data_IF_385465112028
#
_entry.id   IF_385465112028
#
_cell.length_a   1.000
_cell.length_b   1.000
_cell.length_c   1.000
_cell.angle_alpha   90.00
_cell.angle_beta   90.00
_cell.angle_gamma   90.00
#
_symmetry.space_group_name_H-M   'P 1'
#
loop_
_entity.id
_entity.type
_entity.pdbx_description
1 polymer ?
#
# COMPACT_ATOMS: atom_id res chain seq x y z
N UNK A 1 50.27 -35.34 11.95
CA UNK A 1 49.73 -34.83 13.40
C UNK A 1 49.12 -33.15 12.65
N UNK A 2 50.17 -32.24 12.59
CA UNK A 2 49.50 -31.01 12.17
C UNK A 2 48.20 -30.83 11.11
N UNK A 3 47.86 -31.63 10.38
CA UNK A 3 47.49 -31.97 9.07
C UNK A 3 45.70 -32.20 9.51
N UNK A 4 45.48 -32.62 10.81
CA UNK A 4 44.44 -33.31 11.08
C UNK A 4 43.78 -32.41 11.95
N UNK A 5 44.68 -31.45 12.72
CA UNK A 5 44.13 -30.57 13.56
C UNK A 5 43.68 -29.01 12.50
N UNK A 6 43.97 -29.08 11.64
CA UNK A 6 43.74 -27.95 10.16
C UNK A 6 42.64 -28.40 9.99
N UNK A 7 42.11 -30.11 9.49
CA UNK A 7 40.85 -30.24 8.98
C UNK A 7 39.44 -30.30 9.97
N UNK A 8 39.96 -30.19 11.29
CA UNK A 8 39.26 -30.56 12.10
C UNK A 8 38.92 -28.87 12.86
N UNK A 9 39.60 -28.21 12.76
CA UNK A 9 39.55 -26.66 12.88
C UNK A 9 39.02 -25.95 11.60
N UNK A 10 38.74 -26.19 10.48
CA UNK A 10 38.14 -25.85 9.34
C UNK A 10 36.84 -26.16 9.47
N UNK A 11 36.68 -27.32 9.98
CA UNK A 11 35.16 -28.43 10.37
C UNK A 11 34.60 -27.56 11.51
N UNK A 12 35.23 -26.93 12.55
CA UNK A 12 34.63 -26.14 13.99
C UNK A 12 34.23 -24.84 13.11
N UNK A 13 34.95 -24.17 12.60
CA UNK A 13 34.82 -22.82 11.66
C UNK A 13 33.38 -22.55 11.05
N UNK A 14 33.31 -24.02 10.12
CA UNK A 14 31.98 -23.99 9.00
C UNK A 14 30.63 -24.31 10.11
N UNK A 15 30.73 -24.40 11.26
CA UNK A 15 29.73 -25.18 12.34
C UNK A 15 29.38 -24.70 13.29
N UNK A 16 30.05 -23.24 13.80
CA UNK A 16 29.81 -22.06 14.76
C UNK A 16 29.59 -20.87 13.92
N UNK A 17 30.07 -20.65 12.58
CA UNK A 17 30.08 -18.96 12.24
C UNK A 17 29.33 -19.07 10.92
N UNK A 18 28.01 -18.49 10.72
CA UNK A 18 27.40 -17.78 9.89
C UNK A 18 26.07 -18.17 9.87
N UNK A 19 25.40 -18.98 10.23
CA UNK A 19 23.79 -19.25 10.02
C UNK A 19 22.83 -18.34 10.32
N UNK A 20 22.69 -17.70 11.23
CA UNK A 20 21.78 -16.54 11.88
C UNK A 20 22.04 -15.08 11.06
N UNK A 21 21.18 -14.49 10.79
CA UNK A 21 21.03 -12.95 10.48
C UNK A 21 21.29 -12.38 8.93
N UNK A 22 20.88 -13.93 7.73
CA UNK A 22 20.58 -13.16 5.99
C UNK A 22 19.64 -13.30 6.00
N UNK A 23 18.34 -13.86 6.95
CA UNK A 23 17.21 -13.93 6.16
C UNK A 23 16.00 -13.48 5.73
N UNK A 24 15.94 -12.52 6.82
CA UNK A 24 14.91 -11.59 6.94
C UNK A 24 14.75 -10.41 5.61
N UNK A 25 16.09 -10.21 4.70
CA UNK A 25 16.19 -8.94 3.71
C UNK A 25 15.84 -9.80 2.57
N UNK A 26 15.48 -11.05 2.51
CA UNK A 26 15.41 -11.60 1.09
C UNK A 26 13.50 -12.19 1.16
N UNK A 27 12.74 -11.71 2.43
CA UNK A 27 11.57 -11.96 2.23
C UNK A 27 10.56 -10.60 1.10
N UNK A 28 10.62 -9.56 1.83
CA UNK A 28 10.63 -8.51 0.84
C UNK A 28 10.82 -8.44 -0.80
N UNK A 29 11.88 -9.29 -1.13
CA UNK A 29 12.32 -8.79 -2.04
C UNK A 29 11.78 -9.54 -3.49
N UNK A 30 11.41 -10.79 -2.76
CA UNK A 30 10.62 -12.24 -3.11
C UNK A 30 9.34 -11.75 -3.70
N UNK A 31 8.71 -11.03 -2.34
CA UNK A 31 7.28 -10.88 -2.84
C UNK A 31 7.03 -9.44 -3.78
N UNK A 32 8.02 -8.82 -3.93
CA UNK A 32 8.05 -7.91 -4.89
C UNK A 32 8.16 -8.47 -6.61
N UNK A 33 9.44 -9.23 -6.72
CA UNK A 33 9.56 -9.81 -7.61
C UNK A 33 8.12 -10.42 -8.48
N UNK A 34 7.89 -11.61 -7.28
CA UNK A 34 6.40 -12.22 -7.45
C UNK A 34 5.41 -11.55 -8.13
N UNK A 35 5.12 -10.14 -7.53
CA UNK A 35 3.94 -8.75 -8.07
C UNK A 35 4.74 -8.26 -9.47
N UNK A 36 5.87 -8.38 -9.59
CA UNK A 36 5.91 -8.51 -11.21
C UNK A 36 5.88 -9.37 -12.35
N UNK A 37 6.03 -10.22 -11.67
CA UNK A 37 5.89 -11.42 -12.59
C UNK A 37 4.07 -11.61 -12.69
N UNK A 38 3.24 -11.28 -11.69
CA UNK A 38 2.00 -11.68 -11.69
C UNK A 38 1.85 -10.38 -12.57
N UNK A 39 2.12 -9.37 -12.82
CA UNK A 39 1.63 -8.13 -13.49
C UNK A 39 2.09 -8.41 -14.85
N UNK A 40 3.55 -9.15 -15.11
CA UNK A 40 3.67 -9.72 -17.14
C UNK A 40 2.51 -10.88 -17.62
N UNK A 41 2.08 -11.82 -16.23
CA UNK A 41 0.63 -12.63 -16.54
C UNK A 41 -0.49 -11.89 -16.99
N UNK A 42 -0.89 -10.55 -16.37
CA UNK A 42 -1.82 -9.90 -16.32
C UNK A 42 -1.89 -9.43 -17.67
N UNK A 43 -0.73 -9.16 -18.24
CA UNK A 43 -0.67 -8.05 -19.68
C UNK A 43 -0.75 -9.04 -21.02
N UNK A 44 -0.12 -10.40 -20.40
CA UNK A 44 -0.50 -11.71 -21.38
C UNK A 44 -2.24 -12.25 -21.63
N UNK A 45 -2.93 -12.10 -20.34
CA UNK A 45 -3.59 -12.62 -20.16
C UNK A 45 -5.24 -11.58 -20.76
N UNK A 46 -5.02 -9.90 -20.88
CA UNK A 46 -5.15 -8.57 -21.30
C UNK A 46 -5.18 -9.11 -23.05
N UNK A 47 -3.74 -9.33 -23.05
CA UNK A 47 -3.85 -9.47 -25.04
C UNK A 47 -4.76 -11.21 -25.29
N UNK A 48 -4.86 -11.72 -24.56
CA UNK A 48 -5.44 -12.90 -25.01
C UNK A 48 -7.18 -12.79 -24.87
N UNK A 49 -7.16 -11.95 -24.17
CA UNK A 49 -8.82 -11.41 -23.97
C UNK A 49 -9.20 -10.60 -24.80
N UNK A 50 -8.25 -9.55 -25.62
CA UNK A 50 -8.79 -8.97 -26.45
C UNK A 50 -8.82 -9.66 -27.98
N UNK A 51 -7.65 -10.96 -28.26
CA UNK A 51 -7.64 -11.36 -29.25
C UNK A 51 -8.84 -12.10 -29.21
N UNK A 52 -9.80 -12.75 -28.64
CA UNK A 52 -11.06 -13.71 -28.75
C UNK A 52 -11.72 -12.45 -28.53
N UNK A 53 -12.22 -11.04 -27.99
CA UNK A 53 -12.91 -10.23 -28.36
C UNK A 53 -12.92 -10.15 -30.23
N UNK A 54 -11.85 -9.66 -30.49
CA UNK A 54 -11.39 -9.22 -31.79
C UNK A 54 -12.04 -10.59 -32.88
N UNK A 55 -12.03 -11.58 -32.47
CA UNK A 55 -12.11 -12.85 -33.11
C UNK A 55 -13.69 -12.76 -32.94
N UNK A 56 -14.39 -12.59 -31.91
CA UNK A 56 -15.85 -12.80 -31.68
C UNK A 56 -16.49 -11.19 -33.02
N UNK A 57 -15.67 -10.41 -32.81
CA UNK A 57 -16.39 -8.87 -33.44
C UNK A 57 -15.81 -9.44 -35.19
N UNK A 58 -14.85 -10.15 -35.16
CA UNK A 58 -14.97 -10.41 -36.51
C UNK A 58 -15.85 -11.67 -37.55
N UNK A 59 -16.56 -12.26 -36.21
CA UNK A 59 -17.51 -13.46 -36.62
C UNK A 59 -18.62 -13.09 -37.12
N UNK A 60 -18.97 -12.29 -35.91
CA UNK A 60 -20.23 -11.28 -35.56
C UNK A 60 -20.70 -10.12 -36.96
N UNK A 61 -19.55 -9.76 -37.16
CA UNK A 61 -19.75 -8.89 -38.80
C UNK A 61 -19.90 -9.92 -39.92
N UNK A 62 -18.87 -10.85 -39.70
CA UNK A 62 -19.43 -12.19 -41.09
C UNK A 62 -21.20 -12.48 -40.90
N UNK A 63 -21.10 -12.68 -39.29
CA UNK A 63 -23.00 -13.32 -39.20
C UNK A 63 -24.08 -12.43 -39.98
N UNK A 64 -23.66 -10.80 -39.95
CA UNK A 64 -24.24 -10.09 -40.68
C UNK A 64 -24.75 -9.79 -42.43
N UNK A 65 -23.44 -10.79 -42.79
CA UNK A 65 -23.32 -11.33 -44.67
C UNK A 65 -24.49 -12.22 -44.91
N UNK A 66 -24.87 -12.87 -43.82
CA UNK A 66 -25.53 -13.89 -44.04
C UNK A 66 -27.14 -14.38 -44.14
N UNK A 67 -27.56 -15.05 -44.97
CA UNK A 67 -29.37 -14.94 -44.78
C UNK A 67 -29.85 -15.53 -43.25
N UNK A 68 -29.16 -16.31 -42.77
CA UNK A 68 -29.50 -17.04 -41.05
C UNK A 68 -28.43 -15.83 -40.19
N UNK A 69 -28.51 -14.93 -40.01
CA UNK A 69 -28.29 -14.21 -38.72
C UNK A 69 -27.86 -14.21 -37.71
N UNK A 70 -29.17 -14.60 -37.03
CA UNK A 70 -29.73 -15.17 -35.30
C UNK A 70 -29.07 -16.54 -35.42
N UNK A 71 -29.00 -17.79 -36.06
CA UNK A 71 -28.77 -19.00 -36.19
C UNK A 71 -27.27 -18.97 -35.61
N UNK A 72 -26.72 -17.84 -36.69
CA UNK A 72 -24.52 -17.55 -37.27
C UNK A 72 -24.22 -17.09 -35.47
N UNK A 73 -25.51 -15.74 -35.19
CA UNK A 73 -24.98 -15.11 -33.93
C UNK A 73 -24.98 -16.18 -32.29
N UNK A 74 -26.33 -16.85 -32.41
CA UNK A 74 -26.12 -17.50 -31.33
C UNK A 74 -24.79 -18.18 -31.38
N UNK A 75 -24.77 -19.46 -32.37
CA UNK A 75 -23.31 -20.10 -32.65
C UNK A 75 -21.76 -19.47 -32.37
N UNK A 76 -21.56 -18.19 -32.76
CA UNK A 76 -20.53 -17.41 -32.17
C UNK A 76 -20.21 -16.93 -30.62
N UNK A 77 -22.17 -16.63 -30.28
CA UNK A 77 -21.43 -16.29 -28.82
C UNK A 77 -21.59 -17.47 -27.83
N UNK A 78 -21.76 -18.72 -28.50
CA UNK A 78 -21.58 -19.76 -27.65
C UNK A 78 -20.16 -20.18 -27.47
N UNK A 79 -19.48 -19.68 -28.95
CA UNK A 79 -17.87 -19.89 -29.05
C UNK A 79 -17.22 -19.05 -27.69
N UNK A 80 -18.00 -17.58 -28.27
CA UNK A 80 -17.13 -16.57 -27.44
C UNK A 80 -17.12 -16.92 -25.84
N UNK A 81 -18.73 -17.48 -25.64
CA UNK A 81 -18.51 -17.26 -23.81
C UNK A 81 -18.08 -19.05 -23.67
N UNK A 82 -17.32 -19.66 -24.35
CA UNK A 82 -16.31 -20.69 -23.91
C UNK A 82 -14.83 -20.06 -24.02
N UNK A 83 -14.49 -19.62 -25.14
CA UNK A 83 -13.22 -18.66 -25.31
C UNK A 83 -13.25 -18.00 -23.98
N UNK A 84 -13.91 -17.05 -23.83
CA UNK A 84 -13.78 -16.21 -22.53
C UNK A 84 -13.79 -16.89 -21.04
N UNK A 85 -14.56 -17.61 -21.23
CA UNK A 85 -14.29 -18.49 -19.64
C UNK A 85 -13.21 -18.94 -19.54
N UNK A 86 -12.25 -19.54 -20.06
CA UNK A 86 -11.19 -20.05 -20.53
C UNK A 86 -10.51 -19.17 -19.55
N UNK A 87 -9.85 -17.83 -20.27
CA UNK A 87 -9.45 -16.71 -19.84
C UNK A 87 -9.66 -16.29 -18.39
N UNK A 88 -11.08 -16.22 -18.00
CA UNK A 88 -11.19 -15.70 -16.86
C UNK A 88 -11.16 -16.54 -15.73
N UNK A 89 -11.26 -17.59 -16.30
CA UNK A 89 -10.43 -18.93 -14.96
C UNK A 89 -9.27 -18.94 -14.79
N UNK A 90 -8.58 -18.60 -15.54
CA UNK A 90 -7.11 -17.91 -15.01
C UNK A 90 -6.51 -16.64 -14.68
N UNK A 91 -7.76 -15.57 -15.22
CA UNK A 91 -8.05 -13.96 -14.74
C UNK A 91 -8.14 -14.16 -12.95
N UNK A 92 -9.04 -14.95 -12.62
CA UNK A 92 -9.14 -15.83 -11.02
C UNK A 92 -8.30 -16.05 -10.94
N UNK A 93 -7.73 -17.04 -10.77
CA UNK A 93 -6.66 -17.83 -10.58
C UNK A 93 -4.79 -16.72 -10.03
N UNK A 94 -4.85 -16.09 -11.00
CA UNK A 94 -3.84 -15.19 -10.89
C UNK A 94 -4.16 -13.72 -9.62
N UNK A 95 -5.13 -13.37 -9.74
CA UNK A 95 -5.61 -12.61 -9.01
C UNK A 95 -6.05 -13.01 -7.40
N UNK A 96 -6.45 -13.87 -7.29
CA UNK A 96 -6.25 -14.51 -5.95
C UNK A 96 -5.07 -14.64 -5.63
N UNK A 97 -4.11 -15.21 -6.29
CA UNK A 97 -2.53 -15.16 -6.11
C UNK A 97 -2.50 -14.15 -5.74
N UNK A 98 -2.58 -12.84 -6.71
CA UNK A 98 -2.45 -11.19 -6.35
C UNK A 98 -2.54 -10.94 -4.99
N UNK A 99 -3.88 -11.23 -4.41
CA UNK A 99 -4.22 -10.94 -3.50
C UNK A 99 -3.46 -11.31 -1.65
N UNK A 100 -3.26 -12.77 -2.13
CA UNK A 100 -2.15 -13.57 -1.31
C UNK A 100 -0.76 -12.73 -1.34
N UNK A 101 -0.52 -12.65 -2.30
CA UNK A 101 1.28 -12.11 -1.86
C UNK A 101 0.83 -10.53 -1.34
N UNK A 102 0.29 -9.38 -1.70
CA UNK A 102 -0.69 -8.71 -0.94
C UNK A 102 -0.77 -8.60 0.41
N UNK A 103 -1.35 -9.60 0.99
CA UNK A 103 -2.01 -10.15 2.21
C UNK A 103 -0.26 -10.34 3.00
N UNK A 104 0.44 -10.85 2.49
CA UNK A 104 1.75 -11.48 3.14
C UNK A 104 2.70 -9.94 3.23
N UNK A 105 3.17 -9.05 2.29
CA UNK A 105 4.04 -7.99 2.46
C UNK A 105 2.85 -6.72 3.01
N UNK A 106 1.52 -6.85 3.28
CA UNK A 106 0.86 -6.29 4.36
C UNK A 106 1.37 -6.44 5.69
N UNK A 107 1.22 -7.43 5.92
CA UNK A 107 1.47 -8.46 7.16
C UNK A 107 3.17 -8.36 7.59
N UNK A 108 4.41 -8.43 6.55
CA UNK A 108 5.40 -8.14 7.01
C UNK A 108 5.41 -6.30 7.67
N UNK A 109 4.69 -5.58 6.87
CA UNK A 109 5.18 -3.89 7.20
C UNK A 109 4.29 -3.89 8.53
N UNK A 110 2.91 -4.38 8.33
CA UNK A 110 2.33 -4.51 9.64
C UNK A 110 3.09 -4.86 11.15
N UNK A 111 4.06 -5.74 11.05
CA UNK A 111 5.33 -6.47 12.19
C UNK A 111 5.71 -5.34 12.35
N UNK A 112 6.51 -4.76 11.24
CA UNK A 112 7.82 -3.61 10.73
C UNK A 112 7.26 -2.01 11.74
N UNK A 113 6.04 -2.08 11.39
CA UNK A 113 4.94 -0.68 11.83
C UNK A 113 5.05 -0.47 13.19
N UNK A 114 4.54 -2.15 13.98
CA UNK A 114 4.25 -2.19 15.46
C UNK A 114 5.50 -2.34 15.76
N UNK A 115 6.42 -2.97 15.33
CA UNK A 115 8.22 -2.81 16.30
C UNK A 115 8.62 -0.99 16.14
N UNK A 116 8.50 -0.54 15.26
CA UNK A 116 9.02 0.91 15.08
C UNK A 116 8.20 1.50 16.59
N UNK A 117 6.79 1.19 16.44
CA UNK A 117 5.89 1.77 17.45
C UNK A 117 5.97 1.55 18.89
N UNK A 118 6.91 0.30 18.97
CA UNK A 118 7.16 -0.07 20.21
C UNK A 118 8.37 0.21 20.62
N UNK A 119 9.35 0.97 19.68
CA UNK A 119 10.80 1.52 19.91
C UNK A 119 10.58 2.42 21.03
N UNK A 120 11.39 2.20 21.97
CA UNK A 120 11.60 3.12 23.19
C UNK A 120 11.84 4.55 23.33
N UNK A 121 12.48 4.55 21.94
CA UNK A 121 12.81 6.24 21.70
C UNK A 121 11.24 6.41 21.31
N UNK A 122 10.75 5.71 20.27
CA UNK A 122 9.73 6.63 19.59
C UNK A 122 8.41 6.90 20.65
N UNK A 123 8.30 5.69 21.42
CA UNK A 123 7.57 5.95 22.34
C UNK A 123 7.81 7.02 23.29
N UNK A 124 8.75 7.75 23.83
CA UNK A 124 9.28 8.52 24.33
C UNK A 124 8.74 10.36 23.54
N UNK A 125 9.25 9.97 22.51
CA UNK A 125 8.79 11.12 21.61
C UNK A 125 7.92 11.21 21.37
N UNK A 126 6.82 10.32 21.17
CA UNK A 126 4.96 10.65 21.69
C UNK A 126 5.34 11.02 22.63
N UNK A 127 5.18 10.50 23.78
CA UNK A 127 5.08 11.28 25.07
C UNK A 127 5.81 12.70 25.11
N UNK A 128 6.46 12.97 24.70
CA UNK A 128 7.17 14.46 24.96
C UNK A 128 6.16 15.63 23.66
N UNK A 129 5.89 14.64 22.51
CA UNK A 129 4.94 15.75 21.77
C UNK A 129 3.85 15.62 22.09
N UNK A 130 2.85 14.91 22.73
CA UNK A 130 1.75 14.82 23.33
C UNK A 130 2.21 16.59 24.78
N UNK A 131 3.41 16.34 25.51
CA UNK A 131 2.98 17.52 26.66
C UNK A 131 3.59 18.55 25.88
N UNK A 132 4.18 18.44 24.83
CA UNK A 132 4.68 19.85 23.74
C UNK A 132 3.58 20.56 23.43
N UNK A 133 2.24 19.86 23.12
CA UNK A 133 1.14 19.89 22.57
C UNK A 133 -0.17 20.48 23.70
N UNK A 134 0.21 20.16 24.56
CA UNK A 134 -0.74 20.17 25.65
C UNK A 134 -0.19 22.16 26.29
N UNK A 135 0.57 21.82 26.13
CA UNK A 135 1.60 23.20 26.73
C UNK A 135 1.25 23.98 25.48
N UNK A 136 1.39 24.08 24.39
CA UNK A 136 1.33 24.68 23.03
C UNK A 136 -0.38 25.18 23.37
N UNK A 137 -1.26 24.33 23.68
CA UNK A 137 -2.78 24.80 24.18
C UNK A 137 -3.10 25.74 25.18
N UNK A 138 -1.99 25.57 26.39
CA UNK A 138 -2.45 26.27 27.14
C UNK A 138 -1.56 27.59 27.12
N UNK A 139 -0.86 27.86 26.87
CA UNK A 139 -0.28 29.22 25.98
C UNK A 139 -1.25 29.83 25.28
N UNK A 140 -1.65 28.80 23.85
CA UNK A 140 -2.48 29.45 23.34
C UNK A 140 -3.60 30.29 23.89
N UNK A 141 -4.33 29.49 25.25
CA UNK A 141 -5.58 30.03 25.75
C UNK A 141 -5.11 31.25 26.50
N UNK A 142 -4.21 31.23 27.44
CA UNK A 142 -3.63 32.39 27.74
C UNK A 142 -3.48 33.73 26.93
N UNK A 143 -2.88 33.15 25.67
CA UNK A 143 -2.61 34.74 24.93
C UNK A 143 -3.78 34.83 24.74
N UNK A 144 -4.88 34.20 24.07
CA UNK A 144 -6.54 34.83 23.78
C UNK A 144 -6.77 35.57 24.60
N UNK A 145 -6.77 34.99 26.47
CA UNK A 145 -7.28 35.92 27.44
C UNK A 145 -6.50 37.22 27.77
N UNK A 146 -5.33 37.25 27.12
CA UNK A 146 -4.71 38.92 27.38
C UNK A 146 -5.01 39.27 26.25
N UNK A 147 -5.14 38.65 24.97
CA UNK A 147 -5.88 39.78 24.15
C UNK A 147 -7.41 40.64 24.47
N UNK A 148 -7.98 39.52 24.72
CA UNK A 148 -9.52 39.92 25.00
C UNK A 148 -9.01 41.17 26.03
N UNK A 149 -8.55 40.66 27.20
CA UNK A 149 -8.17 41.84 27.99
C UNK A 149 -7.84 43.05 27.65
N UNK A 150 -6.72 43.02 26.74
CA UNK A 150 -6.06 44.65 26.56
C UNK A 150 -6.92 45.12 25.03
N UNK A 151 -8.19 44.56 24.84
CA UNK A 151 -9.34 44.84 23.64
C UNK A 151 -10.10 45.58 25.16
N UNK A 152 -10.33 45.02 26.25
CA UNK A 152 -11.76 45.54 26.91
C UNK A 152 -11.13 47.31 27.45
N UNK A 153 -9.44 46.90 27.82
CA UNK A 153 -9.12 48.05 28.62
C UNK A 153 -8.99 48.71 27.28
N UNK A 154 -8.77 48.90 26.11
CA UNK A 154 -8.38 49.64 25.03
C UNK A 154 -9.45 50.53 24.96
N UNK A 155 -11.32 49.51 25.31
CA UNK A 155 -12.33 50.39 24.59
C UNK A 155 -12.64 50.79 26.30
N UNK A 156 -12.49 50.65 27.00
CA UNK A 156 -12.43 51.54 28.06
C UNK A 156 -11.88 53.01 27.94
N UNK A 157 -10.57 53.01 27.90
CA UNK A 157 -9.68 53.94 27.47
C UNK A 157 -10.40 55.09 26.38
N UNK A 158 -10.31 54.46 25.22
CA UNK A 158 -11.33 54.76 24.43
C UNK A 158 -12.65 55.12 25.04
N UNK A 159 -13.46 54.95 25.68
CA UNK A 159 -14.58 55.39 26.37
C UNK A 159 -14.13 56.63 26.54
N UNK A 160 -13.32 56.29 27.74
CA UNK A 160 -12.92 57.92 28.69
C UNK A 160 -12.56 59.12 28.19
N UNK A 161 -11.96 59.01 27.13
CA UNK A 161 -11.14 60.09 26.04
C UNK A 161 -12.80 60.32 25.42
N UNK A 162 -13.35 59.93 25.21
CA UNK A 162 -15.16 60.55 24.14
C UNK A 162 -15.86 61.22 25.19
N UNK A 163 -15.91 60.78 26.74
CA UNK A 163 -16.48 61.58 28.02
C UNK A 163 -15.71 62.38 28.32
N UNK A 164 -14.38 62.30 28.35
CA UNK A 164 -14.54 63.72 28.22
C UNK A 164 -13.37 64.66 27.33
N UNK A 165 -14.11 64.79 26.06
CA UNK A 165 -14.46 65.72 25.00
C UNK A 165 -15.22 66.79 25.19
N UNK A 166 -15.17 68.19 25.38
CA UNK A 166 -16.03 68.95 25.71
C UNK A 166 -15.98 69.63 24.36
N UNK A 167 -17.64 69.14 24.02
CA UNK A 167 -17.94 70.35 22.95
C UNK A 167 -17.94 71.37 23.20
#
# INVERSE_FOLDING_TARGET
MRQMHYRLLVLFILSLGGVACITSSFAGIVHDQELAELEIVQDNLDLQKEWVQYRNDTQVRQCYQLFFVERCLDRVRQTYLKEIKVVRVQELAMHDRRREVNEMIKTEKDTLRIAERQDPKNIQERADNRKAFEEKQILRAKRIEELEERRKDSEKRAQQNRSASPL
#
